data_IF_322207698880
#
_entry.id   IF_322207698880
#
_cell.length_a   1.000
_cell.length_b   1.000
_cell.length_c   1.000
_cell.angle_alpha   90.00
_cell.angle_beta   90.00
_cell.angle_gamma   90.00
#
_symmetry.space_group_name_H-M   'P 1'
#
loop_
_entity.id
_entity.type
_entity.pdbx_description
1 polymer ?
#
# COMPACT_ATOMS: atom_id res chain seq x y z
N UNK A 1 35.81 44.05 8.38
CA UNK A 1 34.84 45.15 8.12
C UNK A 1 34.67 45.63 6.69
N UNK A 2 33.67 46.18 6.03
CA UNK A 2 33.24 46.63 4.50
C UNK A 2 32.36 45.12 4.17
N UNK A 3 30.70 45.59 3.94
CA UNK A 3 30.09 46.00 3.59
C UNK A 3 29.17 45.71 2.22
N UNK A 4 28.10 45.69 2.46
CA UNK A 4 27.27 45.81 0.81
C UNK A 4 26.19 45.32 1.10
N UNK A 5 24.69 46.14 1.59
CA UNK A 5 23.34 46.21 1.64
C UNK A 5 23.07 46.05 -0.26
N UNK A 6 22.37 45.57 -0.41
CA UNK A 6 21.49 46.01 -1.59
C UNK A 6 20.29 45.26 -1.50
N UNK A 7 18.67 45.97 -1.46
CA UNK A 7 17.52 45.89 -1.79
C UNK A 7 17.26 46.34 -3.19
N UNK A 8 16.36 46.26 -3.82
CA UNK A 8 15.71 46.69 -5.07
C UNK A 8 14.32 45.60 -4.96
N UNK A 9 13.47 46.68 -5.34
CA UNK A 9 11.99 46.38 -4.88
C UNK A 9 11.75 46.56 -6.45
N UNK A 10 9.90 46.30 -6.61
CA UNK A 10 9.10 46.49 -7.78
C UNK A 10 8.93 45.95 -8.77
N UNK A 11 7.94 45.47 -9.35
CA UNK A 11 6.79 46.28 -9.22
C UNK A 11 5.54 45.15 -9.69
N UNK A 12 4.29 45.55 -8.74
CA UNK A 12 2.71 45.11 -10.01
C UNK A 12 2.86 45.24 -10.83
N UNK A 13 1.82 44.48 -12.04
CA UNK A 13 1.15 45.00 -13.03
C UNK A 13 -0.21 43.80 -13.09
N UNK A 14 -1.47 44.37 -13.47
CA UNK A 14 -2.71 44.24 -12.91
C UNK A 14 -3.55 43.98 -14.28
N UNK A 15 -3.89 42.90 -14.15
CA UNK A 15 -5.74 42.94 -14.97
C UNK A 15 -6.05 42.60 -16.42
N UNK A 16 -6.87 41.86 -16.78
CA UNK A 16 -7.24 40.83 -18.06
C UNK A 16 -8.49 41.73 -18.88
N UNK A 17 -8.28 40.69 -20.19
CA UNK A 17 -10.20 40.66 -20.25
C UNK A 17 -9.98 39.05 -21.09
N UNK A 18 -11.07 38.40 -21.48
CA UNK A 18 -12.70 38.57 -21.46
C UNK A 18 -12.95 37.24 -21.68
N UNK A 19 -14.04 36.93 -20.93
CA UNK A 19 -15.37 36.58 -21.39
C UNK A 19 -15.55 34.86 -22.11
N UNK A 20 -16.07 34.09 -21.79
CA UNK A 20 -16.96 33.48 -22.31
C UNK A 20 -17.56 32.27 -21.36
N UNK A 21 -19.20 32.25 -21.38
CA UNK A 21 -20.10 31.44 -20.80
C UNK A 21 -20.01 30.63 -19.68
N UNK A 22 -20.90 31.09 -18.75
CA UNK A 22 -21.66 29.47 -18.29
C UNK A 22 -22.40 28.74 -18.93
N UNK A 23 -23.17 27.82 -18.93
CA UNK A 23 -24.01 26.93 -18.43
C UNK A 23 -23.54 25.33 -18.42
N UNK A 24 -24.76 24.43 -17.53
CA UNK A 24 -24.14 23.45 -16.71
C UNK A 24 -24.31 21.93 -17.13
N UNK A 25 -23.45 21.03 -16.77
CA UNK A 25 -23.95 19.63 -17.04
C UNK A 25 -23.42 19.20 -15.66
N UNK A 26 -24.34 19.11 -15.00
CA UNK A 26 -24.25 18.02 -13.83
C UNK A 26 -24.19 16.83 -14.35
N UNK A 27 -23.40 15.73 -13.85
CA UNK A 27 -23.10 14.25 -13.76
C UNK A 27 -24.47 13.55 -13.30
N UNK A 28 -25.52 13.42 -13.55
CA UNK A 28 -26.44 12.79 -13.67
C UNK A 28 -26.22 11.00 -12.95
N UNK A 29 -25.98 10.37 -12.01
CA UNK A 29 -26.11 9.03 -11.46
C UNK A 29 -26.56 8.33 -12.72
N UNK A 30 -25.77 7.13 -13.23
CA UNK A 30 -26.24 5.85 -14.27
C UNK A 30 -25.40 5.39 -14.66
N UNK A 31 -24.48 5.90 -15.34
CA UNK A 31 -23.38 5.13 -16.28
C UNK A 31 -22.03 4.55 -16.47
N UNK A 32 -22.29 2.91 -16.62
CA UNK A 32 -21.27 2.07 -16.08
C UNK A 32 -20.91 1.93 -17.68
N UNK A 33 -19.61 2.53 -17.75
CA UNK A 33 -19.08 1.76 -19.10
C UNK A 33 -18.08 1.13 -18.65
N UNK A 34 -18.28 -0.21 -19.39
CA UNK A 34 -17.55 -1.42 -18.93
C UNK A 34 -15.82 -1.16 -19.79
N UNK A 35 -14.77 -1.25 -19.66
CA UNK A 35 -13.74 -1.19 -20.16
C UNK A 35 -13.09 -2.59 -20.36
N UNK A 36 -13.36 -3.18 -21.82
CA UNK A 36 -12.63 -4.36 -22.10
C UNK A 36 -11.21 -3.78 -22.43
N UNK A 37 -10.44 -4.54 -21.61
CA UNK A 37 -8.79 -4.08 -22.10
C UNK A 37 -8.12 -4.92 -22.92
N UNK A 38 -7.70 -4.36 -23.85
CA UNK A 38 -6.82 -4.97 -25.10
C UNK A 38 -5.87 -4.54 -24.77
N UNK A 39 -4.34 -5.09 -24.18
CA UNK A 39 -3.13 -4.72 -23.64
C UNK A 39 -2.51 -3.39 -24.99
N UNK A 40 -2.27 -2.60 -24.51
CA UNK A 40 -0.99 -1.24 -25.12
C UNK A 40 0.08 -1.21 -24.87
N UNK A 41 1.30 -1.10 -24.81
CA UNK A 41 3.11 -1.35 -24.75
C UNK A 41 3.73 -0.29 -23.73
N UNK A 42 2.72 0.63 -24.00
CA UNK A 42 3.33 1.93 -23.10
C UNK A 42 3.32 1.77 -21.51
N UNK A 43 3.60 0.87 -20.52
CA UNK A 43 4.67 1.31 -19.53
C UNK A 43 4.09 2.36 -18.19
N UNK A 44 2.55 2.31 -18.37
CA UNK A 44 1.56 3.02 -17.00
C UNK A 44 1.75 2.29 -15.73
N UNK A 45 2.00 2.65 -14.86
CA UNK A 45 1.77 1.77 -13.70
C UNK A 45 0.11 1.86 -13.05
N UNK A 46 -0.84 0.89 -13.56
CA UNK A 46 -1.91 0.81 -13.11
C UNK A 46 -1.90 0.83 -11.35
N UNK A 47 -2.45 1.82 -10.72
CA UNK A 47 -3.03 1.44 -8.94
C UNK A 47 -4.40 0.92 -9.45
N UNK A 48 -4.46 -0.04 -9.11
CA UNK A 48 -5.76 -1.50 -9.05
C UNK A 48 -6.82 -0.42 -7.58
N UNK A 49 -7.75 0.18 -7.92
CA UNK A 49 -8.25 0.86 -6.78
C UNK A 49 -9.55 -0.70 -7.09
N UNK A 50 -9.09 -1.49 -5.61
CA UNK A 50 -9.69 -2.34 -5.24
C UNK A 50 -10.96 -1.71 -4.51
N UNK A 51 -12.12 -1.47 -5.35
CA UNK A 51 -13.43 -1.37 -4.75
C UNK A 51 -14.19 -2.34 -4.35
N UNK A 52 -13.73 -2.88 -3.07
CA UNK A 52 -14.55 -3.71 -2.40
C UNK A 52 -16.15 -3.02 -2.38
N UNK A 53 -16.83 -3.40 -2.49
CA UNK A 53 -18.76 -3.28 -2.37
C UNK A 53 -18.51 -4.90 -1.41
N UNK A 54 -18.09 -4.58 -0.02
CA UNK A 54 -18.09 -5.47 0.93
C UNK A 54 -19.73 -5.40 1.39
N UNK A 55 -20.51 -6.26 0.40
CA UNK A 55 -21.86 -6.83 1.31
C UNK A 55 -21.53 -7.31 2.09
N UNK A 56 -22.50 -7.04 3.31
CA UNK A 56 -21.95 -8.14 4.70
C UNK A 56 -23.12 -9.36 4.43
N UNK A 57 -23.06 -9.53 3.57
CA UNK A 57 -23.35 -10.79 2.94
C UNK A 57 -23.13 -11.77 2.27
N UNK A 58 -22.44 -12.77 2.95
CA UNK A 58 -21.63 -14.09 2.08
C UNK A 58 -22.79 -15.05 1.11
N UNK A 59 -22.86 -14.79 -0.33
CA UNK A 59 -23.30 -15.92 -1.03
C UNK A 59 -23.11 -17.31 -1.21
N UNK A 60 -23.35 -18.03 -0.34
CA UNK A 60 -23.22 -19.78 -0.35
C UNK A 60 -24.34 -20.71 -1.17
N UNK A 61 -25.25 -19.88 -1.92
CA UNK A 61 -26.26 -20.36 -2.31
C UNK A 61 -25.58 -21.94 -3.29
N UNK A 62 -24.55 -21.71 -4.31
CA UNK A 62 -23.56 -22.75 -4.97
C UNK A 62 -23.54 -23.79 -4.05
N UNK A 63 -22.83 -24.17 -3.18
CA UNK A 63 -22.94 -25.12 -1.73
C UNK A 63 -23.83 -26.05 -1.83
N UNK A 64 -24.11 -26.91 -2.20
CA UNK A 64 -24.99 -27.90 -1.86
C UNK A 64 -25.31 -28.16 -0.45
N UNK A 65 -24.47 -29.01 -0.06
CA UNK A 65 -24.11 -29.76 1.13
C UNK A 65 -24.06 -28.43 2.08
N UNK A 66 -25.20 -28.35 2.98
CA UNK A 66 -25.26 -27.55 4.15
C UNK A 66 -24.37 -27.36 5.60
N UNK A 67 -23.51 -28.88 5.31
CA UNK A 67 -22.14 -28.99 6.45
C UNK A 67 -20.80 -28.14 5.93
N UNK A 68 -20.94 -28.14 4.52
CA UNK A 68 -19.63 -27.99 4.32
C UNK A 68 -20.02 -26.03 3.99
N UNK A 69 -21.17 -25.70 3.72
CA UNK A 69 -21.52 -24.27 3.86
C UNK A 69 -21.55 -23.85 4.94
N UNK A 70 -21.98 -24.36 6.14
CA UNK A 70 -21.81 -23.64 7.52
C UNK A 70 -20.21 -23.91 8.12
N UNK A 71 -19.04 -24.76 7.57
CA UNK A 71 -18.01 -24.75 7.84
C UNK A 71 -17.60 -23.71 7.23
N UNK A 72 -17.64 -23.13 5.49
CA UNK A 72 -17.24 -21.93 4.76
C UNK A 72 -17.55 -20.67 5.13
N UNK A 73 -18.78 -20.62 5.92
CA UNK A 73 -19.38 -19.87 6.58
C UNK A 73 -18.97 -19.46 8.02
N UNK A 74 -18.49 -20.64 8.65
CA UNK A 74 -17.68 -19.59 9.73
C UNK A 74 -16.17 -19.43 9.32
N UNK A 75 -15.51 -20.51 8.70
CA UNK A 75 -14.13 -19.51 8.19
C UNK A 75 -14.48 -18.19 7.92
N UNK A 76 -14.76 -17.77 6.84
CA UNK A 76 -14.58 -16.02 6.43
C UNK A 76 -15.13 -15.09 7.33
N UNK A 77 -16.05 -15.93 8.51
CA UNK A 77 -16.56 -14.90 9.28
C UNK A 77 -15.92 -14.40 10.50
N UNK A 78 -15.24 -15.95 10.85
CA UNK A 78 -14.17 -15.80 11.81
C UNK A 78 -12.57 -16.15 11.31
N UNK A 79 -12.17 -15.18 10.33
CA UNK A 79 -11.06 -15.46 9.99
C UNK A 79 -10.28 -13.92 10.81
N UNK A 80 -9.70 -14.38 11.70
CA UNK A 80 -8.83 -13.14 12.45
C UNK A 80 -7.57 -13.81 12.06
N UNK A 81 -6.96 -12.37 11.09
CA UNK A 81 -5.47 -12.27 10.48
C UNK A 81 -4.21 -12.69 11.58
N UNK A 82 -4.18 -12.65 13.29
CA UNK A 82 -4.00 -11.86 14.57
C UNK A 82 -3.44 -13.42 14.90
N UNK A 83 -3.81 -14.32 14.89
CA UNK A 83 -3.35 -15.76 15.54
C UNK A 83 -2.22 -16.16 14.99
N UNK A 84 -1.28 -16.48 16.11
CA UNK A 84 0.15 -16.93 16.08
C UNK A 84 0.11 -18.60 14.43
N UNK A 85 0.86 -17.76 13.55
CA UNK A 85 1.42 -19.20 12.14
C UNK A 85 1.12 -20.30 12.86
N UNK A 86 0.30 -20.75 12.83
CA UNK A 86 0.04 -22.14 12.95
C UNK A 86 1.54 -22.86 11.66
N UNK A 87 2.51 -23.67 12.13
CA UNK A 87 3.46 -23.73 11.56
C UNK A 87 2.91 -25.45 10.61
N UNK A 88 3.13 -25.15 9.62
CA UNK A 88 2.86 -26.12 8.87
C UNK A 88 3.90 -27.15 8.09
N UNK A 89 4.14 -28.00 7.73
CA UNK A 89 5.64 -28.22 6.65
C UNK A 89 5.75 -27.59 5.38
N UNK A 90 4.86 -27.45 4.74
CA UNK A 90 5.15 -26.73 3.67
C UNK A 90 5.70 -25.44 3.46
N UNK A 91 7.40 -25.76 2.91
CA UNK A 91 8.36 -24.58 2.78
C UNK A 91 7.50 -23.95 1.32
N UNK A 92 8.08 -22.61 1.43
CA UNK A 92 8.30 -22.12 0.11
C UNK A 92 10.09 -21.77 -0.58
N UNK A 93 10.14 -22.21 -1.44
CA UNK A 93 11.20 -22.20 -1.70
C UNK A 93 11.48 -21.18 -3.19
N UNK A 94 12.39 -20.41 -2.74
CA UNK A 94 12.64 -19.05 -3.69
C UNK A 94 13.71 -19.65 -4.85
N UNK A 95 13.23 -19.76 -5.95
CA UNK A 95 14.42 -19.66 -7.38
C UNK A 95 15.28 -18.99 -7.98
N UNK A 96 16.44 -18.62 -7.77
CA UNK A 96 17.18 -17.23 -8.14
C UNK A 96 17.24 -17.65 -9.78
N UNK A 97 17.68 -16.69 -10.28
CA UNK A 97 17.69 -16.69 -11.95
C UNK A 97 19.27 -15.96 -12.18
N UNK A 98 19.99 -15.70 -11.45
CA UNK A 98 21.07 -15.32 -11.24
C UNK A 98 21.88 -15.00 -10.33
N UNK A 99 23.41 -15.02 -9.96
CA UNK A 99 23.87 -15.68 -8.92
C UNK A 99 24.54 -14.19 -8.24
N UNK A 100 23.93 -12.83 -8.74
CA UNK A 100 24.13 -11.57 -8.42
C UNK A 100 23.03 -11.29 -7.33
N UNK A 101 23.99 -11.06 -6.14
CA UNK A 101 23.88 -10.47 -4.45
C UNK A 101 22.89 -9.11 -5.19
N UNK A 102 21.99 -8.70 -4.44
CA UNK A 102 21.63 -7.63 -4.06
C UNK A 102 21.21 -7.02 -3.21
N UNK A 103 22.02 -6.22 -2.50
CA UNK A 103 22.36 -5.42 -1.41
C UNK A 103 22.11 -3.80 -1.60
N UNK A 104 21.04 -3.34 -0.82
CA UNK A 104 20.59 -2.04 -1.23
C UNK A 104 21.00 -1.45 0.06
N UNK A 105 21.68 -0.10 0.53
CA UNK A 105 20.93 0.62 1.63
C UNK A 105 20.20 1.01 2.76
N UNK A 106 20.32 1.31 3.87
CA UNK A 106 18.85 1.23 4.33
C UNK A 106 18.14 2.77 3.85
N UNK A 107 17.13 2.73 4.03
CA UNK A 107 16.68 4.34 4.01
C UNK A 107 16.51 4.95 5.13
N UNK A 108 17.30 6.76 4.96
CA UNK A 108 16.86 7.06 6.13
C UNK A 108 15.71 7.27 7.00
N UNK A 109 15.65 7.16 7.88
CA UNK A 109 13.91 7.16 8.94
C UNK A 109 14.84 8.27 10.10
N UNK A 110 13.29 8.79 10.05
CA UNK A 110 13.56 10.00 11.28
C UNK A 110 13.82 9.19 12.34
N UNK A 111 14.06 9.92 13.82
CA UNK A 111 14.44 9.62 14.88
C UNK A 111 12.87 8.70 15.81
N UNK A 112 11.87 9.50 15.54
CA UNK A 112 10.94 8.61 15.36
C UNK A 112 10.19 7.97 15.52
N UNK A 113 10.44 7.48 14.20
CA UNK A 113 10.05 6.29 13.27
C UNK A 113 11.27 5.15 13.55
N UNK A 114 12.11 5.63 13.41
CA UNK A 114 12.78 4.36 14.08
C UNK A 114 13.00 3.30 15.56
N UNK A 115 12.43 4.17 16.33
CA UNK A 115 12.07 3.99 17.83
C UNK A 115 10.48 2.99 17.60
N UNK A 116 9.69 3.15 16.29
CA UNK A 116 8.86 2.44 15.79
C UNK A 116 9.08 0.84 15.34
N UNK A 117 9.93 1.54 14.33
CA UNK A 117 10.54 0.07 14.03
C UNK A 117 11.07 -0.75 14.58
N UNK A 118 11.90 -0.51 15.73
CA UNK A 118 12.85 -1.16 16.61
C UNK A 118 11.74 -2.11 18.06
N UNK A 119 10.55 -1.34 18.11
CA UNK A 119 9.38 -2.04 18.71
C UNK A 119 8.90 -3.10 17.93
N UNK A 120 8.85 -2.70 16.07
CA UNK A 120 7.80 -4.27 15.95
C UNK A 120 9.00 -4.91 15.59
N UNK A 121 10.26 -5.21 15.18
CA UNK A 121 11.35 -6.01 15.11
C UNK A 121 11.45 -6.46 16.52
N UNK A 122 11.71 -6.20 17.90
CA UNK A 122 11.96 -6.68 19.13
C UNK A 122 10.40 -7.39 18.99
N UNK A 123 9.18 -7.22 18.63
CA UNK A 123 7.74 -8.08 18.97
C UNK A 123 8.04 -9.38 18.22
N UNK A 124 8.46 -9.06 16.59
CA UNK A 124 8.46 -10.16 15.55
C UNK A 124 9.65 -10.91 16.17
N UNK A 125 10.47 -10.25 16.88
CA UNK A 125 11.79 -11.36 17.44
C UNK A 125 11.28 -12.42 18.27
N UNK A 126 10.68 -11.89 19.10
CA UNK A 126 9.77 -12.33 20.02
C UNK A 126 8.90 -13.00 19.63
N UNK A 127 8.08 -12.87 19.06
CA UNK A 127 7.41 -14.04 17.97
C UNK A 127 7.79 -14.96 17.35
N UNK A 128 8.99 -15.18 17.12
CA UNK A 128 10.02 -16.13 15.91
C UNK A 128 9.78 -15.76 14.79
N UNK A 129 9.26 -15.09 14.38
CA UNK A 129 8.78 -13.99 13.10
C UNK A 129 10.12 -13.95 12.09
N UNK A 130 11.19 -13.25 12.83
CA UNK A 130 11.97 -12.64 12.47
C UNK A 130 13.20 -13.86 13.18
N UNK A 131 14.23 -13.45 12.45
CA UNK A 131 15.67 -14.27 12.87
C UNK A 131 16.91 -13.34 12.64
N UNK A 132 17.61 -12.81 13.30
CA UNK A 132 19.25 -12.55 12.80
C UNK A 132 19.89 -13.49 11.65
N UNK A 133 20.60 -12.67 10.64
CA UNK A 133 21.25 -13.03 9.44
C UNK A 133 22.46 -12.58 9.14
N UNK A 134 23.24 -13.19 8.52
CA UNK A 134 24.57 -12.70 7.95
C UNK A 134 24.21 -12.93 5.81
N UNK A 135 23.51 -12.34 5.83
CA UNK A 135 22.55 -12.78 4.30
C UNK A 135 24.14 -11.51 3.58
N UNK A 136 24.58 -11.89 2.25
CA UNK A 136 24.62 -10.61 1.36
C UNK A 136 23.61 -10.00 0.62
N UNK A 137 21.84 -10.49 0.65
CA UNK A 137 21.25 -9.65 0.43
C UNK A 137 20.51 -8.95 1.21
N UNK A 138 20.19 -7.78 0.61
CA UNK A 138 19.60 -6.73 1.74
C UNK A 138 18.83 -5.64 1.16
N UNK A 139 17.62 -5.36 1.50
CA UNK A 139 16.20 -4.72 0.90
C UNK A 139 15.54 -3.21 2.41
N UNK A 140 15.82 -2.37 1.36
CA UNK A 140 15.34 -1.07 2.80
C UNK A 140 13.91 -1.41 2.80
N UNK A 141 14.21 -0.72 4.25
CA UNK A 141 12.50 -0.46 5.11
C UNK A 141 12.10 0.60 4.78
N UNK A 142 10.55 0.35 4.27
CA UNK A 142 9.51 1.71 4.58
C UNK A 142 8.41 1.49 5.51
N UNK A 143 8.64 2.94 6.17
CA UNK A 143 7.37 3.06 6.96
C UNK A 143 6.27 3.42 5.87
N UNK A 144 5.06 3.03 6.15
CA UNK A 144 4.21 3.22 5.45
C UNK A 144 2.35 3.58 6.30
N UNK A 145 2.08 4.45 5.94
CA UNK A 145 0.69 4.86 6.72
C UNK A 145 -0.57 4.05 6.48
N UNK A 146 -1.60 3.05 7.00
CA UNK A 146 -2.82 2.89 6.71
C UNK A 146 -3.54 3.85 6.23
N UNK A 147 -3.97 4.27 4.83
CA UNK A 147 -4.77 5.03 4.72
C UNK A 147 -6.25 5.22 5.32
N UNK A 148 -6.21 5.98 6.39
CA UNK A 148 -7.34 6.18 7.50
C UNK A 148 -7.05 5.65 8.85
N UNK A 149 -6.05 4.92 8.49
CA UNK A 149 -5.30 4.64 10.29
C UNK A 149 -4.20 5.62 10.59
N UNK A 150 -3.84 6.20 11.58
CA UNK A 150 -2.77 6.99 12.00
C UNK A 150 -1.85 5.52 12.59
N UNK A 151 -1.72 4.25 12.33
CA UNK A 151 -0.98 3.44 12.83
C UNK A 151 0.20 3.58 11.36
N UNK A 152 1.36 2.88 12.01
CA UNK A 152 2.47 3.22 10.57
C UNK A 152 2.79 1.64 10.61
N UNK A 153 3.05 1.03 9.76
CA UNK A 153 3.47 -0.65 9.04
C UNK A 153 4.75 -0.39 8.42
N UNK A 154 5.80 -1.45 9.05
CA UNK A 154 7.02 -1.51 8.59
C UNK A 154 6.41 -2.21 6.94
N UNK A 155 6.94 -2.06 5.85
CA UNK A 155 6.98 -2.60 4.50
C UNK A 155 8.79 -3.01 4.36
N UNK A 156 8.97 -4.10 3.94
CA UNK A 156 10.41 -4.30 2.69
C UNK A 156 10.15 -4.03 1.21
#
# INVERSE_FOLDING_TARGET
MCGGLSTVNRRRNSSPPASAELLPNSPTAGDRTIAQCNSSPSGESFLFFISADVTEEIDLSHIAEKGLRNTVSDLVMNYCQNQKPRSTEIKMNIILTDETTVSQRPRRISFAEQKIVDNQIEEWLKNKILRHSCSNYASPIVLTTVLRKTVLRVCV
#
